data_IF_992446303249
#
_entry.id   IF_992446303249
#
_cell.length_a   1.000
_cell.length_b   1.000
_cell.length_c   1.000
_cell.angle_alpha   90.00
_cell.angle_beta   90.00
_cell.angle_gamma   90.00
#
_symmetry.space_group_name_H-M   'P 1'
#
loop_
_entity.id
_entity.type
_entity.pdbx_description
1 polymer ?
#
# COMPACT_ATOMS: atom_id res chain seq x y z
N UNK A 1 -12.14 12.34 -0.69
CA UNK A 1 -13.25 12.35 -1.36
C UNK A 1 -13.08 13.44 -2.56
N UNK A 2 -13.49 14.38 -2.87
CA UNK A 2 -12.99 14.99 -3.19
C UNK A 2 -11.75 15.35 -4.75
N UNK A 3 -10.53 15.04 -4.59
CA UNK A 3 -9.79 14.92 -5.05
C UNK A 3 -9.91 13.02 -5.98
N UNK A 4 -10.27 12.34 -5.03
CA UNK A 4 -10.41 11.32 -5.81
C UNK A 4 -11.61 11.46 -7.00
N UNK A 5 -12.15 12.06 -7.06
CA UNK A 5 -13.47 12.17 -8.06
C UNK A 5 -12.90 12.90 -8.78
N UNK A 6 -12.29 14.12 -8.84
CA UNK A 6 -11.70 14.76 -9.97
C UNK A 6 -10.53 13.91 -10.73
N UNK A 7 -9.63 13.45 -10.02
CA UNK A 7 -8.80 12.20 -10.77
C UNK A 7 -9.46 11.40 -11.58
N UNK A 8 -10.32 10.87 -11.16
CA UNK A 8 -10.77 9.98 -12.05
C UNK A 8 -11.63 10.74 -13.07
N UNK A 9 -12.48 11.91 -13.02
CA UNK A 9 -12.70 12.64 -13.78
C UNK A 9 -11.77 13.82 -14.82
N UNK A 10 -10.64 12.73 -15.15
CA UNK A 10 -9.37 13.52 -15.57
C UNK A 10 -8.71 14.70 -15.36
N UNK A 11 -9.10 15.35 -13.68
CA UNK A 11 -8.92 16.46 -12.77
C UNK A 11 -9.92 17.74 -13.98
N UNK A 12 -11.16 17.24 -14.76
CA UNK A 12 -11.78 18.16 -15.39
C UNK A 12 -13.52 18.49 -15.01
N UNK A 13 -13.60 17.30 -14.21
CA UNK A 13 -15.07 17.51 -13.37
C UNK A 13 -15.18 16.01 -12.53
N UNK A 14 -16.35 16.19 -11.59
CA UNK A 14 -16.70 15.08 -10.61
C UNK A 14 -17.92 14.75 -10.71
N UNK A 15 -18.68 13.79 -10.37
CA UNK A 15 -19.58 13.49 -10.19
C UNK A 15 -19.74 13.29 -9.18
N UNK A 16 -21.29 13.43 -8.73
CA UNK A 16 -21.26 13.05 -6.94
C UNK A 16 -22.91 12.55 -7.09
N UNK A 17 -22.73 11.71 -6.64
CA UNK A 17 -24.21 10.55 -6.70
C UNK A 17 -24.53 10.48 -5.14
N UNK A 18 -26.05 10.91 -4.74
CA UNK A 18 -26.99 11.34 -3.64
C UNK A 18 -28.20 10.73 -4.02
N UNK A 19 -28.94 10.62 -3.44
CA UNK A 19 -30.36 9.88 -2.97
C UNK A 19 -31.31 11.41 -2.91
N UNK A 20 -32.70 10.99 -3.36
CA UNK A 20 -33.48 12.01 -3.85
C UNK A 20 -34.39 12.38 -2.41
N UNK A 21 -34.28 10.83 -1.81
CA UNK A 21 -35.09 11.31 -0.30
C UNK A 21 -34.07 11.78 0.99
N UNK A 22 -33.30 12.54 0.47
CA UNK A 22 -32.06 13.10 1.45
C UNK A 22 -32.23 14.35 1.29
N UNK A 23 -32.45 14.70 -0.14
CA UNK A 23 -32.39 16.31 -0.72
C UNK A 23 -33.44 17.11 -0.07
N UNK A 24 -34.69 16.67 0.06
CA UNK A 24 -35.63 17.13 0.87
C UNK A 24 -35.85 18.14 2.41
N UNK A 25 -35.38 16.97 3.03
CA UNK A 25 -35.08 16.56 4.40
C UNK A 25 -34.18 17.69 5.34
N UNK A 26 -33.00 17.77 4.72
CA UNK A 26 -32.36 18.07 5.64
C UNK A 26 -32.38 19.55 5.82
N UNK A 27 -32.72 20.67 4.91
CA UNK A 27 -33.21 22.16 5.10
C UNK A 27 -33.72 22.86 6.33
N UNK A 28 -34.82 21.48 6.84
CA UNK A 28 -35.99 21.79 8.03
C UNK A 28 -35.36 20.95 9.30
N UNK A 29 -34.29 20.80 9.90
CA UNK A 29 -34.15 20.36 11.17
C UNK A 29 -33.23 20.90 11.81
N UNK A 30 -33.22 21.64 12.65
CA UNK A 30 -32.45 23.22 13.96
C UNK A 30 -32.65 21.74 14.75
N UNK A 31 -32.03 21.02 15.15
CA UNK A 31 -32.14 20.56 16.55
C UNK A 31 -31.76 18.74 17.03
N UNK A 32 -31.40 17.81 15.50
CA UNK A 32 -30.69 16.46 15.86
C UNK A 32 -29.74 16.60 15.23
N UNK A 33 -28.94 15.24 15.48
CA UNK A 33 -27.50 15.08 14.91
C UNK A 33 -28.23 14.84 13.03
N UNK A 34 -27.89 15.30 12.37
CA UNK A 34 -28.36 15.13 10.93
C UNK A 34 -27.65 13.58 9.99
N UNK A 35 -27.10 13.11 10.92
CA UNK A 35 -26.77 11.44 10.99
C UNK A 35 -27.69 10.46 11.03
N UNK A 36 -28.09 11.50 12.39
CA UNK A 36 -29.54 9.98 12.96
C UNK A 36 -30.82 10.50 11.98
N UNK A 37 -31.22 11.27 11.58
CA UNK A 37 -31.56 11.74 10.54
C UNK A 37 -31.71 11.36 9.48
N UNK A 38 -30.92 10.91 8.84
CA UNK A 38 -30.50 10.09 8.06
C UNK A 38 -30.50 8.53 8.01
N UNK A 39 -29.88 8.38 9.11
CA UNK A 39 -30.25 7.20 9.18
C UNK A 39 -31.86 6.26 10.06
N UNK A 40 -32.52 7.13 9.98
CA UNK A 40 -33.87 6.57 9.92
C UNK A 40 -34.78 7.09 8.65
N UNK A 41 -34.34 8.26 7.70
CA UNK A 41 -34.73 8.23 6.12
C UNK A 41 -34.28 6.80 5.34
N UNK A 42 -33.34 6.41 5.69
CA UNK A 42 -32.67 5.11 4.97
C UNK A 42 -33.40 4.20 5.64
N UNK A 43 -33.63 3.93 6.93
CA UNK A 43 -34.03 2.59 7.47
C UNK A 43 -35.34 2.01 6.44
N UNK A 44 -36.15 3.50 6.41
CA UNK A 44 -37.32 2.77 5.34
C UNK A 44 -37.13 3.16 4.02
N UNK A 45 -36.04 3.52 3.50
CA UNK A 45 -35.33 3.03 1.82
C UNK A 45 -35.60 1.60 1.58
N UNK A 46 -36.26 0.89 0.58
CA UNK A 46 -35.88 -0.72 0.36
C UNK A 46 -35.52 -0.27 -0.76
N UNK A 47 -34.27 -1.34 -1.28
CA UNK A 47 -33.62 -1.34 -2.46
C UNK A 47 -33.72 -2.91 -2.32
N UNK A 48 -34.41 -2.92 -3.45
CA UNK A 48 -34.32 -4.52 -3.94
C UNK A 48 -34.16 -5.13 -5.17
N UNK A 49 -34.20 -4.33 -6.15
CA UNK A 49 -33.74 -3.87 -7.42
C UNK A 49 -32.63 -2.93 -8.33
N UNK A 50 -32.06 -3.16 -8.47
CA UNK A 50 -30.69 -1.81 -9.97
C UNK A 50 -32.00 -0.73 -10.40
N UNK A 51 -33.41 -1.15 -10.90
CA UNK A 51 -34.31 0.05 -10.91
C UNK A 51 -35.14 0.98 -9.85
N UNK A 52 -35.42 0.38 -8.65
CA UNK A 52 -35.82 0.98 -7.70
C UNK A 52 -34.32 2.12 -7.12
N UNK A 53 -33.10 1.52 -7.13
CA UNK A 53 -32.26 2.69 -7.11
C UNK A 53 -32.04 3.69 -7.84
N UNK A 54 -31.69 3.37 -9.21
CA UNK A 54 -32.52 4.51 -10.51
C UNK A 54 -33.34 5.15 -10.10
N UNK A 55 -34.74 5.20 -9.27
CA UNK A 55 -35.78 6.25 -9.07
C UNK A 55 -34.98 6.63 -8.41
N UNK A 56 -34.43 6.28 -6.95
CA UNK A 56 -34.24 7.05 -5.87
C UNK A 56 -32.40 8.17 -6.47
N UNK A 57 -31.79 7.54 -7.27
CA UNK A 57 -29.98 7.57 -7.39
C UNK A 57 -30.84 9.70 -7.94
N UNK A 58 -29.48 10.30 -7.63
CA UNK A 58 -29.77 11.73 -7.90
C UNK A 58 -27.96 11.73 -8.11
N UNK A 59 -27.82 12.60 -9.36
CA UNK A 59 -26.48 12.71 -10.17
C UNK A 59 -26.15 13.85 -10.32
N UNK A 60 -25.07 14.84 -9.96
CA UNK A 60 -25.00 15.99 -10.33
C UNK A 60 -23.22 16.32 -10.80
N UNK A 61 -23.30 16.55 -12.11
CA UNK A 61 -21.67 17.20 -12.40
C UNK A 61 -20.76 18.23 -12.04
N UNK A 62 -19.78 18.44 -11.97
CA UNK A 62 -19.40 19.62 -11.19
C UNK A 62 -18.22 19.63 -12.09
N UNK A 63 -17.68 20.55 -12.36
CA UNK A 63 -16.68 21.48 -13.06
C UNK A 63 -15.69 22.10 -12.50
N UNK A 64 -15.72 22.91 -11.44
CA UNK A 64 -15.03 23.05 -9.92
C UNK A 64 -15.19 22.75 -9.09
N UNK A 65 -13.94 22.39 -8.76
CA UNK A 65 -13.32 21.59 -6.86
C UNK A 65 -14.18 22.43 -5.78
N UNK A 66 -14.07 23.98 -5.75
CA UNK A 66 -14.65 25.07 -4.86
C UNK A 66 -16.22 24.39 -4.83
N UNK A 67 -17.22 23.85 -5.81
CA UNK A 67 -18.34 23.49 -5.87
C UNK A 67 -18.72 22.46 -5.03
N UNK A 68 -17.87 21.42 -5.85
CA UNK A 68 -17.64 19.85 -5.42
C UNK A 68 -17.39 19.61 -4.13
N UNK A 69 -16.44 20.75 -4.12
CA UNK A 69 -16.07 20.24 -2.24
C UNK A 69 -17.26 21.08 -1.38
N UNK A 70 -17.78 22.13 -1.34
CA UNK A 70 -19.07 22.86 -0.43
C UNK A 70 -19.87 21.31 -0.79
N UNK A 71 -19.84 20.78 -2.07
CA UNK A 71 -21.69 19.62 -2.01
C UNK A 71 -20.58 17.91 -1.27
N UNK A 72 -19.96 17.64 -1.29
CA UNK A 72 -19.42 16.70 -0.89
C UNK A 72 -19.31 17.41 0.96
N UNK A 73 -18.66 18.20 1.61
CA UNK A 73 -19.28 18.87 2.97
C UNK A 73 -20.35 18.87 3.09
N UNK A 74 -21.38 19.27 2.74
CA UNK A 74 -23.31 18.84 2.79
C UNK A 74 -23.63 17.61 2.78
N UNK A 75 -22.77 16.31 2.15
CA UNK A 75 -23.41 15.19 2.22
C UNK A 75 -22.41 14.19 2.92
N UNK A 76 -21.64 14.62 3.54
CA UNK A 76 -20.14 14.11 4.58
C UNK A 76 -21.60 13.05 5.18
N UNK A 77 -22.71 13.37 5.78
CA UNK A 77 -23.95 12.75 6.73
C UNK A 77 -24.00 11.34 5.55
N UNK A 78 -24.38 11.47 4.17
CA UNK A 78 -25.00 10.85 3.96
C UNK A 78 -23.76 9.29 3.07
N UNK A 79 -22.47 10.27 3.08
CA UNK A 79 -21.20 9.09 2.53
C UNK A 79 -20.76 8.45 3.77
N UNK A 80 -21.18 8.88 4.88
CA UNK A 80 -20.88 8.02 6.53
C UNK A 80 -22.37 6.61 6.76
N UNK A 81 -23.43 7.20 5.80
CA UNK A 81 -24.05 6.37 5.63
C UNK A 81 -24.13 4.66 5.42
N UNK A 82 -25.38 3.45 6.12
CA UNK A 82 -24.77 2.20 5.43
C UNK A 82 -24.67 3.00 3.24
N UNK A 83 -25.44 3.14 2.97
CA UNK A 83 -25.18 3.83 1.68
C UNK A 83 -24.12 4.37 1.07
N UNK A 84 -23.00 5.17 1.22
CA UNK A 84 -22.19 5.61 1.46
C UNK A 84 -20.83 5.25 0.53
N UNK A 85 -20.38 4.45 0.94
CA UNK A 85 -19.82 3.05 0.24
C UNK A 85 -19.94 3.29 -1.51
N UNK A 86 -21.41 2.62 -1.71
CA UNK A 86 -22.12 2.55 -2.76
C UNK A 86 -21.86 3.85 -3.66
N UNK A 87 -22.25 4.52 -3.27
CA UNK A 87 -22.94 6.34 -3.58
C UNK A 87 -21.35 6.67 -4.26
N UNK A 88 -20.20 6.63 -3.27
CA UNK A 88 -19.33 7.11 -3.52
C UNK A 88 -18.37 5.97 -4.75
N UNK A 89 -18.76 4.50 -5.15
CA UNK A 89 -18.53 4.62 -5.73
C UNK A 89 -18.76 4.32 -7.46
N UNK A 90 -20.33 4.60 -7.63
CA UNK A 90 -21.21 5.26 -7.93
C UNK A 90 -20.38 6.65 -8.91
N UNK A 91 -20.22 7.11 -8.10
CA UNK A 91 -19.66 8.80 -8.08
C UNK A 91 -18.16 8.77 -8.90
N UNK A 92 -17.70 7.89 -8.72
CA UNK A 92 -15.75 7.43 -9.06
C UNK A 92 -16.30 7.14 -10.56
N UNK A 93 -17.22 5.88 -10.37
CA UNK A 93 -17.71 5.20 -11.67
C UNK A 93 -18.68 6.48 -13.03
N UNK A 94 -18.62 7.36 -12.48
CA UNK A 94 -19.52 7.90 -13.86
C UNK A 94 -18.33 9.23 -13.59
N UNK A 95 -17.34 9.52 -12.73
CA UNK A 95 -17.16 10.82 -12.74
C UNK A 95 -15.39 10.55 -13.54
N UNK A 96 -15.83 9.02 -14.17
CA UNK A 96 -14.66 8.41 -14.60
C UNK A 96 -14.78 8.32 -16.36
N UNK A 97 -16.30 8.01 -16.15
CA UNK A 97 -17.08 7.32 -17.52
C UNK A 97 -17.31 6.12 -18.19
N UNK A 98 -18.40 5.59 -18.34
CA UNK A 98 -18.39 3.99 -17.99
C UNK A 98 -17.79 3.96 -19.30
N UNK A 99 -17.90 4.23 -20.24
CA UNK A 99 -17.02 3.63 -21.67
C UNK A 99 -15.68 4.04 -21.52
N UNK A 100 -15.01 4.54 -20.73
CA UNK A 100 -13.67 4.84 -20.19
C UNK A 100 -13.14 3.73 -18.96
N UNK A 101 -14.18 3.74 -18.39
CA UNK A 101 -14.08 2.45 -17.24
C UNK A 101 -14.03 1.41 -18.45
N UNK A 102 -14.78 0.40 -19.37
CA UNK A 102 -14.63 -0.49 -19.94
C UNK A 102 -13.45 -0.01 -21.06
N UNK A 103 -12.68 0.81 -21.43
CA UNK A 103 -11.62 0.72 -22.04
C UNK A 103 -10.16 0.99 -20.79
N UNK A 104 -10.52 0.96 -19.70
CA UNK A 104 -9.37 1.01 -19.07
C UNK A 104 -9.43 -1.06 -18.87
N UNK A 105 -9.69 -1.59 -19.25
CA UNK A 105 -10.26 -2.95 -18.44
C UNK A 105 -9.03 -3.83 -19.71
N UNK A 106 -8.22 -4.43 -19.23
CA UNK A 106 -8.20 -5.69 -19.95
C UNK A 106 -9.22 -7.02 -20.32
N UNK A 107 -10.36 -7.41 -19.83
CA UNK A 107 -11.02 -8.18 -19.49
C UNK A 107 -12.56 -7.66 -19.28
N UNK A 108 -13.38 -6.83 -19.82
CA UNK A 108 -14.30 -5.84 -19.78
C UNK A 108 -15.88 -7.25 -19.63
N UNK A 109 -15.46 -8.45 -19.78
CA UNK A 109 -16.38 -9.22 -18.86
C UNK A 109 -17.05 -9.93 -18.07
N UNK A 110 -15.42 -8.74 -17.03
CA UNK A 110 -15.62 -9.82 -15.73
C UNK A 110 -16.42 -8.93 -14.50
N UNK A 111 -17.20 -9.34 -13.63
CA UNK A 111 -18.33 -7.98 -12.88
C UNK A 111 -17.05 -6.84 -11.70
N UNK A 112 -16.89 -6.01 -11.99
CA UNK A 112 -16.40 -5.15 -10.78
C UNK A 112 -16.55 -5.56 -9.48
N UNK A 113 -17.65 -5.78 -8.97
CA UNK A 113 -18.08 -6.07 -7.76
C UNK A 113 -18.16 -7.65 -7.86
N UNK A 114 -17.77 -8.76 -7.54
CA UNK A 114 -17.84 -9.91 -6.98
C UNK A 114 -18.57 -10.20 -5.94
N UNK A 115 -19.78 -11.24 -6.66
CA UNK A 115 -20.78 -12.03 -5.97
C UNK A 115 -20.26 -13.22 -5.08
N UNK A 116 -21.03 -14.07 -4.48
CA UNK A 116 -21.82 -13.14 -3.52
C UNK A 116 -21.76 -12.10 -2.08
N UNK A 117 -20.64 -11.88 -1.94
CA UNK A 117 -19.68 -11.14 -0.58
C UNK A 117 -19.56 -9.50 -0.64
N UNK A 118 -19.85 -9.33 -2.33
CA UNK A 118 -19.51 -8.22 -2.55
C UNK A 118 -17.94 -7.46 -2.46
N UNK A 119 -17.52 -7.98 -2.94
CA UNK A 119 -15.61 -7.83 -3.56
C UNK A 119 -15.28 -7.28 -3.73
N UNK A 120 -14.77 -5.94 -3.86
CA UNK A 120 -14.18 -4.64 -4.66
C UNK A 120 -13.50 -5.70 -5.88
N UNK A 121 -13.35 -5.51 -6.80
CA UNK A 121 -12.21 -5.78 -7.80
C UNK A 121 -10.89 -4.94 -7.87
N UNK A 122 -9.64 -5.36 -8.59
CA UNK A 122 -8.41 -4.56 -8.93
C UNK A 122 -8.75 -3.34 -9.28
N UNK A 123 -9.97 -3.59 -10.25
CA UNK A 123 -10.08 -1.81 -10.80
C UNK A 123 -10.46 -0.60 -10.21
N UNK A 124 -11.27 -1.79 -9.58
CA UNK A 124 -12.25 -0.64 -8.41
C UNK A 124 -11.54 0.35 -7.89
N UNK A 125 -10.18 -0.63 -6.96
CA UNK A 125 -9.30 -0.46 -5.79
C UNK A 125 -8.69 0.45 -6.59
N UNK A 126 -7.87 0.38 -7.75
CA UNK A 126 -7.20 1.22 -8.72
C UNK A 126 -7.79 2.61 -9.64
N UNK A 127 -8.86 2.68 -9.56
CA UNK A 127 -9.76 3.35 -9.98
C UNK A 127 -10.52 4.83 -8.92
N UNK A 128 -10.15 3.91 -7.49
CA UNK A 128 -10.24 4.89 -6.16
C UNK A 128 -8.94 5.40 -5.92
N UNK A 129 -7.67 4.59 -6.18
CA UNK A 129 -6.03 4.96 -5.81
C UNK A 129 -5.45 6.12 -6.82
N UNK A 130 -5.88 5.79 -8.29
CA UNK A 130 -5.20 6.39 -9.56
C UNK A 130 -6.66 6.69 -10.46
N UNK A 131 -7.33 6.72 -10.12
CA UNK A 131 -8.22 7.37 -11.33
C UNK A 131 -8.57 6.87 -12.23
N UNK A 132 -8.05 5.73 -12.72
CA UNK A 132 -8.05 4.73 -13.76
C UNK A 132 -8.42 3.20 -13.27
N UNK A 133 -9.78 2.26 -14.53
CA UNK A 133 -9.87 1.37 -13.46
C UNK A 133 -9.00 -0.19 -14.62
N UNK A 134 -7.81 0.27 -14.32
CA UNK A 134 -7.14 -0.91 -15.26
C UNK A 134 -6.66 -1.93 -14.04
N UNK A 135 -6.73 -3.10 -14.16
CA UNK A 135 -7.19 -4.19 -13.21
C UNK A 135 -5.05 -4.65 -12.37
N UNK A 136 -4.18 -4.25 -13.53
CA UNK A 136 -2.98 -4.76 -12.26
C UNK A 136 -2.39 -3.75 -12.04
N UNK A 137 -1.49 -3.80 -10.93
CA UNK A 137 -0.98 -3.24 -9.97
C UNK A 137 0.79 -2.90 -10.37
N UNK A 138 1.07 -3.60 -11.24
CA UNK A 138 2.39 -2.84 -12.01
C UNK A 138 2.86 -2.01 -12.67
N UNK A 139 3.78 -0.92 -12.95
CA UNK A 139 3.88 0.37 -13.36
C UNK A 139 3.77 -0.24 -15.24
N UNK A 140 2.72 0.91 -15.68
CA UNK A 140 2.66 1.09 -17.25
C UNK A 140 2.07 0.61 -17.64
N UNK A 141 2.88 -0.46 -18.73
CA UNK A 141 2.23 -1.43 -19.49
C UNK A 141 3.47 -2.52 -19.65
N UNK A 142 3.19 -3.66 -19.69
CA UNK A 142 3.45 -5.10 -20.29
C UNK A 142 3.12 -5.73 -21.11
N UNK A 143 4.35 -5.44 -22.22
CA UNK A 143 4.09 -6.02 -23.89
C UNK A 143 4.68 -7.94 -23.56
N UNK A 144 3.30 -8.77 -23.37
CA UNK A 144 3.63 -10.05 -23.51
C UNK A 144 3.85 -10.40 -25.26
N UNK A 145 3.94 -10.14 -25.81
CA UNK A 145 4.47 -10.21 -27.18
C UNK A 145 2.71 -10.74 -27.84
N UNK A 146 2.59 -10.82 -29.14
CA UNK A 146 2.02 -11.17 -30.51
C UNK A 146 0.67 -10.47 -30.18
N UNK A 147 1.04 -9.51 -29.89
CA UNK A 147 0.00 -7.81 -29.47
C UNK A 147 -1.20 -7.92 -28.27
N UNK A 148 -0.55 -8.74 -27.41
CA UNK A 148 -1.20 -8.49 -25.81
C UNK A 148 -0.27 -8.22 -25.16
N UNK A 149 -1.26 -6.89 -24.68
CA UNK A 149 -0.62 -6.22 -23.63
C UNK A 149 -1.44 -5.87 -22.48
N UNK A 150 -0.59 -5.96 -21.81
CA UNK A 150 -1.71 -5.89 -20.43
C UNK A 150 -1.33 -4.35 -19.24
N UNK A 151 -2.62 -3.72 -18.99
CA UNK A 151 -2.59 -2.22 -17.94
C UNK A 151 -2.38 -2.30 -16.86
N UNK A 152 -1.49 -1.96 -16.26
CA UNK A 152 -0.73 -1.50 -15.29
C UNK A 152 -1.18 0.09 -14.72
N UNK A 153 -0.37 0.63 -13.81
CA UNK A 153 -0.69 1.80 -12.84
C UNK A 153 0.21 2.67 -14.01
N UNK A 154 -0.46 4.01 -14.40
CA UNK A 154 0.74 4.92 -15.71
C UNK A 154 0.80 5.88 -14.61
N UNK A 155 0.55 6.52 -13.41
CA UNK A 155 1.23 7.47 -12.64
C UNK A 155 1.27 7.52 -11.13
N UNK A 156 2.27 8.12 -10.65
CA UNK A 156 2.14 7.77 -9.17
C UNK A 156 1.02 8.52 -8.39
N UNK A 157 0.32 8.17 -7.25
CA UNK A 157 -0.72 7.96 -6.49
C UNK A 157 -0.72 8.99 -5.43
N UNK A 158 -1.76 9.66 -4.87
CA UNK A 158 -1.72 10.19 -3.42
C UNK A 158 -1.86 9.46 -2.59
N UNK A 159 -2.51 8.40 -2.52
CA UNK A 159 -2.35 6.78 -1.39
C UNK A 159 -1.92 5.94 -1.94
N UNK A 160 -0.92 4.71 -1.56
CA UNK A 160 -0.47 3.95 -2.25
C UNK A 160 -1.57 2.79 -2.02
N UNK A 161 -0.93 1.61 -2.26
CA UNK A 161 -1.02 -0.20 -2.65
C UNK A 161 -0.15 -0.35 -1.94
N UNK A 162 -0.53 -1.39 -1.42
CA UNK A 162 0.63 -2.62 -0.85
C UNK A 162 -0.56 -4.15 -0.60
N UNK A 163 -0.05 -5.15 -0.98
CA UNK A 163 -0.51 -6.29 -0.44
C UNK A 163 0.00 -6.92 -0.17
N UNK A 164 -0.70 -8.35 0.32
CA UNK A 164 0.11 -9.54 0.87
C UNK A 164 0.59 -10.68 0.12
N UNK A 165 -0.48 -10.43 -0.93
CA UNK A 165 -0.28 -11.40 -2.51
C UNK A 165 1.35 -10.80 -3.11
N UNK A 166 1.72 -9.44 -3.23
CA UNK A 166 2.92 -9.47 -3.03
C UNK A 166 4.08 -10.28 -2.42
N UNK A 167 4.29 -10.07 -1.53
CA UNK A 167 5.59 -10.90 -0.78
C UNK A 167 4.87 -12.25 -0.55
N UNK A 168 3.59 -12.65 -1.02
CA UNK A 168 3.36 -14.63 -1.72
C UNK A 168 4.04 -14.68 -2.96
N UNK A 169 4.64 -13.52 -3.50
CA UNK A 169 4.95 -13.24 -5.02
C UNK A 169 4.12 -13.79 -6.21
N UNK A 170 2.65 -13.80 -5.72
CA UNK A 170 1.60 -13.81 -7.01
C UNK A 170 1.40 -12.66 -7.78
N UNK A 171 1.85 -11.75 -7.23
CA UNK A 171 2.09 -10.44 -8.24
C UNK A 171 3.32 -9.64 -7.91
N UNK A 172 3.74 -8.21 -8.79
CA UNK A 172 4.53 -7.17 -8.13
C UNK A 172 3.88 -6.17 -8.45
N UNK A 173 3.87 -5.09 -7.51
CA UNK A 173 3.32 -3.57 -7.01
C UNK A 173 4.78 -2.88 -7.48
N UNK A 174 4.01 -1.87 -8.62
CA UNK A 174 4.50 -1.26 -9.20
C UNK A 174 5.40 0.01 -7.85
N UNK A 175 6.04 0.82 -8.53
CA UNK A 175 6.76 2.17 -7.82
C UNK A 175 5.26 3.10 -7.49
N UNK A 176 5.32 3.10 -8.68
CA UNK A 176 3.85 4.28 -8.85
C UNK A 176 2.83 4.01 -7.41
N UNK A 177 2.33 2.83 -7.04
CA UNK A 177 1.76 2.55 -5.59
C UNK A 177 2.53 2.62 -4.73
N UNK A 178 3.61 2.15 -4.46
CA UNK A 178 4.85 1.82 -3.52
C UNK A 178 5.29 3.08 -3.32
N UNK A 179 5.51 4.23 -3.39
CA UNK A 179 5.95 5.73 -3.33
C UNK A 179 4.73 6.75 -3.34
N UNK A 180 3.53 6.75 -2.71
CA UNK A 180 2.60 7.69 -2.99
C UNK A 180 3.23 8.84 -2.35
N UNK A 181 2.21 10.33 -2.78
CA UNK A 181 2.55 11.96 -2.49
C UNK A 181 2.56 11.54 -1.09
N UNK A 182 1.37 10.91 -0.42
CA UNK A 182 1.14 10.83 0.97
C UNK A 182 1.48 9.91 1.81
N UNK A 183 2.68 9.96 3.04
CA UNK A 183 3.06 8.11 3.31
C UNK A 183 1.60 7.64 3.92
N UNK A 184 0.45 7.54 3.62
CA UNK A 184 -0.77 6.51 3.45
C UNK A 184 -0.73 5.52 2.57
N UNK A 185 -1.20 4.36 2.86
CA UNK A 185 -1.30 2.93 1.92
C UNK A 185 -2.65 2.31 2.16
N UNK A 186 -3.40 1.71 0.80
CA UNK A 186 -4.67 0.84 1.19
C UNK A 186 -3.83 -0.90 1.13
N UNK A 187 -3.43 -1.17 2.40
CA UNK A 187 -3.07 -2.42 2.32
C UNK A 187 -4.34 -3.83 1.94
N UNK A 188 -3.85 -4.37 1.14
CA UNK A 188 -4.71 -5.31 0.54
C UNK A 188 -4.34 -6.63 1.18
N UNK A 189 -5.36 -7.17 1.64
CA UNK A 189 -5.45 -8.75 2.15
C UNK A 189 -5.79 -10.32 1.03
N UNK A 190 -5.67 -11.31 1.80
CA UNK A 190 -6.89 -12.00 0.63
C UNK A 190 -8.34 -11.50 1.07
N UNK A 191 -8.61 -10.98 2.32
CA UNK A 191 -10.43 -11.46 2.40
C UNK A 191 -10.95 -9.60 3.23
N UNK A 192 -9.54 -8.73 3.14
CA UNK A 192 -9.56 -7.10 4.02
C UNK A 192 -8.93 -6.52 3.59
N UNK A 193 -9.20 -5.12 3.47
CA UNK A 193 -8.62 -3.99 3.25
C UNK A 193 -8.23 -3.12 4.87
N UNK A 194 -6.96 -2.75 5.05
CA UNK A 194 -6.50 -2.39 6.51
C UNK A 194 -6.01 -0.72 5.70
N UNK A 195 -5.65 0.32 6.52
CA UNK A 195 -4.86 1.42 6.15
C UNK A 195 -3.60 1.45 7.03
N UNK A 196 -2.69 1.41 6.44
CA UNK A 196 -1.07 2.09 6.69
C UNK A 196 -0.89 3.09 7.04
N UNK A 197 -0.14 3.83 7.82
CA UNK A 197 0.42 5.55 7.83
C UNK A 197 1.32 5.92 8.30
N UNK A 198 2.36 7.01 8.17
CA UNK A 198 3.21 7.69 9.14
C UNK A 198 2.44 8.92 9.03
N UNK A 199 2.83 9.80 9.50
CA UNK A 199 3.19 11.04 10.16
C UNK A 199 4.13 11.93 9.32
N UNK A 200 5.26 11.18 9.26
CA UNK A 200 6.37 12.05 8.52
C UNK A 200 6.48 11.70 7.47
N UNK A 201 6.44 12.80 6.33
CA UNK A 201 6.56 12.29 4.73
C UNK A 201 8.29 11.67 4.54
N UNK A 202 9.14 12.16 5.37
CA UNK A 202 10.52 11.64 5.21
C UNK A 202 10.71 10.61 5.21
N UNK A 203 9.46 9.36 5.83
CA UNK A 203 9.80 8.06 5.76
C UNK A 203 9.79 7.42 4.45
N UNK A 204 9.15 8.58 3.01
CA UNK A 204 9.47 7.91 1.66
C UNK A 204 10.75 8.39 1.39
N UNK A 205 11.24 9.11 1.85
CA UNK A 205 12.75 9.83 1.09
C UNK A 205 13.63 8.99 0.99
N UNK A 206 14.42 8.76 -0.13
CA UNK A 206 15.61 8.25 -0.08
C UNK A 206 16.87 8.77 0.57
N UNK A 207 17.17 8.48 1.34
CA UNK A 207 18.73 8.83 2.12
C UNK A 207 19.91 8.77 0.83
N UNK A 208 21.02 9.65 1.37
CA UNK A 208 22.18 9.66 -0.05
C UNK A 208 22.90 8.50 -0.60
N UNK A 209 22.79 7.30 0.79
CA UNK A 209 23.03 6.47 -0.02
C UNK A 209 22.37 5.58 -0.68
N UNK A 210 21.09 5.08 -0.75
CA UNK A 210 20.51 4.62 -1.20
C UNK A 210 20.08 5.71 -2.96
N UNK A 211 20.46 7.08 -2.88
CA UNK A 211 20.52 7.64 -4.49
C UNK A 211 21.72 7.49 -4.89
N UNK A 212 22.64 7.66 -4.04
CA UNK A 212 24.22 6.90 -4.47
C UNK A 212 24.28 5.47 -5.03
N UNK A 213 24.00 4.24 -4.42
CA UNK A 213 23.66 2.89 -4.32
C UNK A 213 22.73 3.08 -5.86
N UNK A 214 21.57 3.70 -6.09
CA UNK A 214 20.94 3.81 -7.17
C UNK A 214 21.59 4.30 -8.59
N UNK A 215 22.18 5.56 -8.20
CA UNK A 215 23.41 6.11 -9.47
C UNK A 215 24.23 4.80 -9.91
N UNK A 216 24.90 4.24 -9.27
CA UNK A 216 26.06 3.33 -9.53
C UNK A 216 26.03 2.47 -10.20
N UNK A 217 24.05 1.55 -9.42
CA UNK A 217 23.79 0.07 -10.04
C UNK A 217 23.57 0.80 -11.41
N UNK A 218 22.87 1.83 -11.80
CA UNK A 218 22.07 2.24 -12.94
C UNK A 218 23.46 2.07 -13.85
N UNK A 219 24.55 2.98 -13.68
CA UNK A 219 25.52 3.04 -14.47
C UNK A 219 26.24 1.65 -14.70
N UNK A 220 26.23 0.74 -14.08
CA UNK A 220 26.27 -0.66 -14.06
C UNK A 220 25.75 -1.34 -14.69
N UNK A 221 24.20 -1.20 -14.26
CA UNK A 221 23.45 -1.72 -14.97
C UNK A 221 23.60 -1.41 -16.71
N UNK A 222 23.44 -0.24 -17.13
CA UNK A 222 24.08 0.46 -18.73
C UNK A 222 24.91 -0.36 -19.42
N UNK A 223 26.22 -0.74 -18.66
CA UNK A 223 27.26 -1.57 -18.90
C UNK A 223 27.16 -3.32 -18.96
N UNK A 224 26.20 -3.77 -18.84
CA UNK A 224 25.56 -4.97 -18.61
C UNK A 224 25.04 -5.73 -19.54
N UNK A 225 26.22 -6.04 -20.45
CA UNK A 225 25.40 -6.67 -21.49
C UNK A 225 24.88 -8.22 -21.50
N UNK A 226 25.04 -9.43 -20.37
CA UNK A 226 24.57 -10.34 -20.34
C UNK A 226 23.28 -10.79 -19.95
N UNK A 227 22.12 -9.68 -19.99
CA UNK A 227 21.17 -9.20 -19.87
C UNK A 227 20.66 -9.43 -17.92
N UNK A 228 21.27 -8.83 -17.30
CA UNK A 228 21.03 -8.52 -16.08
C UNK A 228 21.61 -9.55 -14.97
N UNK A 229 22.60 -10.75 -15.57
CA UNK A 229 23.64 -11.52 -14.65
C UNK A 229 24.06 -10.84 -14.09
N UNK A 230 24.77 -9.40 -13.00
CA UNK A 230 25.27 -8.85 -12.52
C UNK A 230 26.85 -8.32 -12.68
N UNK A 231 27.39 -8.89 -13.80
CA UNK A 231 28.40 -8.58 -14.20
C UNK A 231 29.23 -7.80 -15.14
N UNK A 232 29.97 -6.96 -15.35
CA UNK A 232 30.48 -6.23 -16.52
C UNK A 232 32.08 -6.24 -16.84
N UNK A 233 32.44 -5.79 -17.99
CA UNK A 233 33.70 -6.03 -18.76
C UNK A 233 34.05 -5.06 -18.10
N UNK A 234 35.79 -5.21 -18.08
CA UNK A 234 36.94 -4.74 -17.29
C UNK A 234 36.46 -2.75 -18.14
N UNK A 235 36.30 -2.79 -19.29
CA UNK A 235 36.00 -1.72 -20.61
C UNK A 235 34.83 -0.44 -19.78
N UNK A 236 33.55 -1.56 -19.44
CA UNK A 236 32.34 -0.84 -18.75
C UNK A 236 32.82 -0.48 -17.23
N UNK A 237 33.52 -1.44 -16.56
CA UNK A 237 33.80 -1.18 -15.35
C UNK A 237 34.59 0.41 -15.25
N UNK A 238 35.69 0.70 -16.33
CA UNK A 238 36.46 1.92 -16.31
C UNK A 238 35.08 3.27 -16.56
N UNK A 239 34.06 3.02 -17.28
CA UNK A 239 32.96 3.72 -17.86
C UNK A 239 31.96 4.05 -16.63
N UNK A 240 32.00 2.92 -16.32
CA UNK A 240 30.88 3.51 -14.31
C UNK A 240 32.16 4.02 -13.81
N UNK A 241 32.82 3.57 -13.32
CA UNK A 241 33.82 4.76 -12.49
C UNK A 241 34.51 6.14 -13.04
N UNK A 242 34.21 6.16 -14.01
CA UNK A 242 34.09 7.79 -14.61
C UNK A 242 33.04 8.52 -14.48
N UNK A 243 31.79 7.85 -14.90
CA UNK A 243 30.31 8.44 -15.23
C UNK A 243 29.82 8.64 -13.40
N UNK A 244 30.21 7.51 -12.98
CA UNK A 244 29.70 7.81 -11.18
C UNK A 244 30.78 8.83 -10.11
N UNK A 245 32.40 9.53 -10.88
CA UNK A 245 33.42 10.25 -10.35
C UNK A 245 33.77 9.84 -8.96
N UNK A 246 34.16 8.32 -9.52
CA UNK A 246 34.62 7.17 -8.19
C UNK A 246 35.99 7.45 -7.88
N UNK A 247 36.63 7.96 -7.59
CA UNK A 247 38.56 7.76 -7.42
C UNK A 247 38.56 6.46 -6.86
N UNK A 248 39.09 5.71 -7.23
CA UNK A 248 40.04 4.26 -7.02
C UNK A 248 41.37 3.89 -6.70
N UNK A 249 41.63 3.98 -5.60
CA UNK A 249 43.13 3.54 -5.22
C UNK A 249 43.63 2.19 -6.42
N UNK A 250 44.77 2.21 -7.14
CA UNK A 250 45.52 1.66 -7.82
C UNK A 250 45.26 -0.50 -7.68
N UNK A 251 45.54 -0.35 -6.61
CA UNK A 251 45.36 -1.52 -5.80
C UNK A 251 44.35 -2.36 -5.52
N UNK A 252 42.87 -1.19 -5.92
CA UNK A 252 41.68 -1.66 -5.35
C UNK A 252 41.10 -2.01 -7.36
N UNK A 253 41.81 -1.21 -7.71
CA UNK A 253 41.62 -1.57 -9.36
C UNK A 253 42.21 -2.61 -10.25
N UNK A 254 43.29 -3.32 -9.72
CA UNK A 254 43.61 -4.04 -10.25
C UNK A 254 43.04 -5.52 -9.69
N UNK A 255 42.87 -5.55 -8.26
CA UNK A 255 42.02 -6.61 -7.44
C UNK A 255 40.83 -6.76 -8.73
N UNK A 256 40.07 -5.66 -8.72
CA UNK A 256 38.54 -6.00 -9.86
C UNK A 256 38.82 -6.22 -10.88
N UNK A 257 40.19 -6.04 -11.54
CA UNK A 257 40.15 -6.22 -13.02
C UNK A 257 40.84 -7.45 -13.29
N UNK A 258 41.31 -8.36 -12.28
CA UNK A 258 42.48 -9.64 -12.31
C UNK A 258 41.75 -10.58 -12.55
N UNK A 259 40.05 -10.70 -12.91
CA UNK A 259 39.20 -11.80 -13.47
C UNK A 259 38.96 -11.70 -14.77
N UNK A 260 39.50 -10.78 -15.30
CA UNK A 260 38.88 -10.17 -16.67
C UNK A 260 37.06 -9.31 -16.24
N UNK A 261 36.32 -9.69 -15.60
CA UNK A 261 35.31 -8.70 -15.28
C UNK A 261 34.99 -8.94 -14.17
N UNK A 262 33.87 -7.55 -13.83
CA UNK A 262 33.82 -7.23 -12.63
C UNK A 262 32.19 -7.78 -12.49
N UNK A 263 31.75 -8.11 -11.09
CA UNK A 263 30.63 -8.73 -10.57
C UNK A 263 30.34 -7.31 -9.83
N UNK A 264 28.91 -7.13 -9.89
CA UNK A 264 28.49 -6.22 -8.93
C UNK A 264 29.08 -5.81 -7.33
N UNK A 265 28.42 -7.24 -6.57
CA UNK A 265 29.04 -7.41 -5.14
C UNK A 265 30.26 -7.14 -5.13
N UNK A 266 31.69 -7.43 -5.66
CA UNK A 266 32.75 -7.40 -5.48
C UNK A 266 33.09 -5.79 -5.59
N UNK A 267 32.49 -5.05 -6.56
CA UNK A 267 32.51 -3.90 -6.93
C UNK A 267 32.21 -2.78 -5.68
N UNK A 268 30.67 -3.25 -6.02
CA UNK A 268 29.75 -2.96 -4.75
C UNK A 268 30.84 -2.75 -2.86
N UNK A 269 31.07 -4.42 -2.37
CA UNK A 269 32.30 -4.14 -2.00
C UNK A 269 33.45 -2.57 -1.43
N UNK A 270 33.72 -2.97 -2.40
CA UNK A 270 34.80 -1.23 -3.27
C UNK A 270 34.79 -0.85 -2.88
N UNK A 271 33.40 -0.03 -2.78
CA UNK A 271 32.96 1.41 -2.68
C UNK A 271 32.35 1.24 -1.35
N UNK A 272 31.79 0.51 -0.71
CA UNK A 272 30.99 0.82 0.92
C UNK A 272 32.59 0.53 1.69
N UNK A 273 33.84 0.15 1.48
CA UNK A 273 34.95 0.19 2.07
C UNK A 273 35.50 2.09 1.45
N UNK A 274 35.10 1.96 0.62
CA UNK A 274 35.74 3.94 0.06
C UNK A 274 35.55 4.91 0.79
N UNK A 275 36.24 5.66 0.98
CA UNK A 275 35.91 7.32 1.26
C UNK A 275 35.13 7.72 0.89
N UNK A 276 34.42 8.61 1.54
CA UNK A 276 33.21 10.09 0.73
C UNK A 276 33.73 10.67 -0.16
N UNK A 277 35.01 11.25 0.28
CA UNK A 277 36.17 12.26 -0.51
C UNK A 277 36.73 11.60 -1.70
N UNK A 278 36.55 10.19 -1.89
CA UNK A 278 36.66 9.58 -2.99
C UNK A 278 35.60 8.97 -4.20
N UNK A 279 34.53 9.13 -3.59
CA UNK A 279 32.88 8.99 -4.36
C UNK A 279 32.69 7.41 -3.78
N UNK A 280 33.04 6.59 -2.89
CA UNK A 280 32.90 6.23 -2.27
C UNK A 280 31.51 6.11 -0.99
N UNK A 281 31.48 5.23 -0.06
CA UNK A 281 30.47 5.20 0.97
C UNK A 281 30.29 4.88 2.49
N UNK A 282 31.73 4.60 2.03
CA UNK A 282 32.64 4.19 3.83
C UNK A 282 31.80 5.38 5.06
N UNK A 283 30.77 4.54 5.85
CA UNK A 283 30.31 5.60 7.10
C UNK A 283 31.46 5.27 8.27
N UNK A 284 31.99 6.06 8.34
CA UNK A 284 32.66 6.47 10.40
C UNK A 284 31.46 6.20 11.28
N UNK A 285 30.61 6.08 11.40
CA UNK A 285 29.48 6.24 12.41
C UNK A 285 29.15 4.81 12.96
N UNK A 286 29.06 3.65 11.53
CA UNK A 286 28.41 2.48 11.61
C UNK A 286 26.95 2.18 11.92
N UNK A 287 26.00 3.72 11.08
CA UNK A 287 25.17 3.37 11.19
C UNK A 287 24.44 3.44 9.74
N UNK A 288 25.38 3.28 8.31
CA UNK A 288 25.05 2.87 7.16
C UNK A 288 23.50 3.66 6.70
N UNK A 289 22.95 4.39 7.09
CA UNK A 289 21.28 5.23 6.34
C UNK A 289 20.35 4.33 7.47
N UNK A 290 21.03 3.67 8.06
CA UNK A 290 19.82 2.88 8.79
C UNK A 290 18.50 3.94 9.17
N UNK A 291 17.44 3.33 8.40
CA UNK A 291 16.25 4.34 8.49
C UNK A 291 15.76 3.86 9.75
N UNK A 292 15.07 4.66 10.40
CA UNK A 292 13.93 4.27 11.83
C UNK A 292 13.16 5.57 11.59
N UNK A 293 11.82 4.82 11.76
CA UNK A 293 10.41 5.81 12.04
C UNK A 293 9.13 4.89 12.02
N UNK A 294 8.33 5.07 11.96
CA UNK A 294 7.11 5.31 12.65
C UNK A 294 6.19 5.05 11.86
N UNK A 295 5.07 4.08 12.15
CA UNK A 295 4.04 3.29 11.04
C UNK A 295 2.81 2.90 11.96
N UNK A 296 1.83 3.84 11.78
CA UNK A 296 0.40 3.41 11.92
C UNK A 296 -0.55 2.05 11.17
N UNK A 297 -0.61 1.65 12.03
CA UNK A 297 -1.78 0.50 11.45
C UNK A 297 -3.29 0.80 11.59
N UNK A 298 -4.16 0.92 10.94
CA UNK A 298 -5.68 0.79 10.94
C UNK A 298 -6.11 -0.56 10.72
N UNK A 299 -6.92 -1.18 11.12
CA UNK A 299 -7.40 -2.34 10.86
C UNK A 299 -8.97 -2.36 10.31
N UNK A 300 -9.40 -1.67 10.23
CA UNK A 300 -10.96 -1.37 9.38
C UNK A 300 -11.82 -1.94 9.90
N UNK A 301 -11.46 -2.89 11.18
CA UNK A 301 -12.36 -3.38 11.80
C UNK A 301 -14.10 -2.84 11.95
N UNK A 302 -15.00 -2.99 12.15
CA UNK A 302 -16.40 -2.13 12.94
C UNK A 302 -16.52 -3.44 14.29
N UNK A 303 -17.38 -2.39 14.96
CA UNK A 303 -17.08 -3.92 15.67
C UNK A 303 -18.04 -4.80 15.66
N UNK A 304 -17.24 -5.62 16.32
CA UNK A 304 -18.58 -7.06 16.10
C UNK A 304 -19.54 -7.15 16.83
N UNK A 305 -20.96 -7.29 16.31
CA UNK A 305 -22.40 -6.49 17.24
C UNK A 305 -22.40 -8.19 18.03
N UNK A 306 -22.39 -8.24 19.56
CA UNK A 306 -22.74 -9.90 20.02
C UNK A 306 -24.58 -9.43 20.01
N UNK A 307 -24.79 -10.44 19.22
CA UNK A 307 -26.38 -10.31 18.90
C UNK A 307 -26.30 -11.91 18.06
N UNK A 308 -26.00 -12.61 19.10
CA UNK A 308 -27.28 -13.87 19.31
C UNK A 308 -26.95 -15.16 17.85
N UNK A 309 -26.17 -15.94 17.75
CA UNK A 309 -26.66 -16.98 18.06
C UNK A 309 -25.29 -18.33 17.81
N UNK A 310 -24.89 -19.16 18.64
CA UNK A 310 -23.79 -20.10 19.12
C UNK A 310 -22.82 -19.60 18.98
N UNK A 311 -22.56 -19.45 20.19
CA UNK A 311 -20.82 -19.72 20.93
C UNK A 311 -21.08 -21.13 20.94
N UNK A 312 -20.28 -21.99 19.89
CA UNK A 312 -20.04 -23.42 20.16
C UNK A 312 -18.15 -22.69 20.24
N UNK A 313 -17.94 -23.40 21.65
CA UNK A 313 -16.67 -23.90 22.44
C UNK A 313 -15.62 -23.29 21.12
N UNK A 314 -14.61 -22.31 20.93
CA UNK A 314 -13.79 -22.36 20.35
C UNK A 314 -13.40 -20.44 20.59
N UNK A 315 -12.78 -20.07 21.06
CA UNK A 315 -12.01 -18.65 21.68
C UNK A 315 -11.86 -17.84 20.22
N UNK A 316 -13.00 -17.39 19.39
CA UNK A 316 -12.79 -16.91 18.57
C UNK A 316 -12.40 -15.06 19.02
N UNK A 317 -10.97 -14.38 18.94
CA UNK A 317 -10.95 -13.21 19.88
C UNK A 317 -11.64 -12.25 18.89
N UNK A 318 -13.10 -11.54 19.85
CA UNK A 318 -13.33 -10.32 19.43
C UNK A 318 -12.17 -9.42 18.94
N UNK A 319 -12.80 -9.13 17.72
CA UNK A 319 -12.24 -7.92 16.59
C UNK A 319 -12.47 -7.10 16.47
N UNK A 320 -12.04 -5.75 16.90
CA UNK A 320 -12.09 -4.20 17.46
C UNK A 320 -11.75 -3.44 16.15
N UNK A 321 -11.82 -2.15 15.67
CA UNK A 321 -11.12 -0.75 15.53
C UNK A 321 -9.99 -1.30 16.42
N UNK A 322 -9.04 -1.27 16.29
CA UNK A 322 -7.91 -0.97 16.26
C UNK A 322 -6.58 -0.04 15.59
N UNK A 323 -6.23 1.12 15.99
CA UNK A 323 -5.05 2.12 15.77
C UNK A 323 -3.90 1.55 16.45
N UNK A 324 -2.61 0.99 15.74
CA UNK A 324 -1.55 0.48 16.18
C UNK A 324 -0.13 0.78 15.93
N UNK A 325 0.63 1.72 16.54
CA UNK A 325 1.85 2.16 16.19
C UNK A 325 3.00 0.55 16.30
N UNK A 326 3.35 1.04 14.84
CA UNK A 326 4.88 0.24 14.66
C UNK A 326 5.92 0.90 14.78
N UNK A 327 6.93 0.65 15.37
CA UNK A 327 8.26 1.07 15.19
C UNK A 327 9.26 0.01 13.89
N UNK A 328 9.74 0.79 12.94
CA UNK A 328 10.11 0.48 11.76
C UNK A 328 11.92 0.65 11.74
N UNK A 329 12.71 -0.10 11.70
CA UNK A 329 13.57 -0.22 11.22
C UNK A 329 14.41 -0.83 9.65
N UNK A 330 14.98 0.05 9.37
CA UNK A 330 15.29 -0.41 8.14
C UNK A 330 16.77 -0.82 8.49
N UNK A 331 17.55 -1.39 7.63
CA UNK A 331 19.08 -1.92 7.76
C UNK A 331 19.51 -1.42 6.19
N UNK A 332 20.46 -1.04 6.67
CA UNK A 332 21.32 -0.75 4.63
C UNK A 332 20.83 -2.04 3.99
N UNK A 333 21.07 -1.45 2.91
CA UNK A 333 20.57 -2.62 1.57
C UNK A 333 21.83 -3.11 1.55
N UNK A 334 23.08 -3.17 2.08
CA UNK A 334 23.84 -4.46 1.75
C UNK A 334 24.55 -4.74 3.53
N UNK A 335 24.48 -5.71 3.91
CA UNK A 335 25.30 -6.30 5.17
C UNK A 335 26.27 -7.85 4.95
N UNK A 336 27.58 -7.42 4.92
CA UNK A 336 28.73 -8.65 4.55
C UNK A 336 27.95 -10.05 4.76
N UNK A 337 27.14 -10.38 5.66
CA UNK A 337 26.69 -11.51 6.21
C UNK A 337 25.63 -12.48 5.13
N UNK A 338 25.04 -11.45 4.15
CA UNK A 338 23.90 -12.47 3.77
C UNK A 338 24.37 -13.01 1.97
N UNK A 339 25.85 -12.51 1.62
CA UNK A 339 26.18 -13.40 0.72
C UNK A 339 26.80 -14.75 1.21
N UNK A 340 26.78 -15.01 2.41
CA UNK A 340 27.08 -16.38 3.37
C UNK A 340 26.26 -17.42 3.65
N UNK A 341 24.68 -16.59 3.64
CA UNK A 341 23.56 -17.57 3.82
C UNK A 341 23.29 -18.19 2.18
N UNK A 342 23.53 -17.16 1.18
CA UNK A 342 22.90 -18.10 -0.09
C UNK A 342 23.89 -18.96 -0.86
N UNK A 343 25.13 -19.10 -0.13
CA UNK A 343 25.90 -19.70 -0.44
C UNK A 343 25.68 -21.03 -0.39
N UNK A 344 24.93 -20.77 1.33
CA UNK A 344 25.19 -22.33 2.32
C UNK A 344 24.12 -23.18 1.45
N UNK A 345 24.31 -24.11 0.41
CA UNK A 345 23.84 -25.21 0.36
C UNK A 345 24.28 -26.12 0.86
N UNK A 346 23.96 -27.07 2.25
CA UNK A 346 23.71 -28.16 2.77
C UNK A 346 25.09 -28.60 2.76
N UNK A 347 25.93 -28.67 3.94
CA UNK A 347 26.77 -29.33 4.52
C UNK A 347 26.40 -29.42 6.00
N UNK A 348 25.55 -30.38 6.63
CA UNK A 348 25.61 -30.55 7.79
C UNK A 348 27.31 -31.33 8.18
N UNK A 349 27.95 -30.79 9.32
CA UNK A 349 29.12 -31.26 10.11
C UNK A 349 29.14 -30.64 10.80
N UNK A 350 28.96 -30.94 12.31
CA UNK A 350 29.17 -30.10 13.88
C UNK A 350 30.69 -30.17 14.00
N UNK A 351 31.06 -29.12 14.83
CA UNK A 351 32.46 -28.51 15.29
C UNK A 351 31.98 -27.60 16.01
N UNK A 352 32.55 -27.88 17.60
CA UNK A 352 32.29 -27.33 18.95
C UNK A 352 33.54 -26.19 18.72
N UNK A 353 33.32 -25.00 19.57
CA UNK A 353 33.90 -23.90 20.19
C UNK A 353 34.20 -22.86 19.21
N UNK A 354 34.34 -21.52 19.44
CA UNK A 354 34.81 -20.85 20.89
C UNK A 354 33.81 -19.69 20.59
N UNK A 355 34.01 -19.28 21.90
CA UNK A 355 33.48 -17.75 22.48
C UNK A 355 34.35 -16.25 22.39
N UNK A 356 33.69 -15.60 21.28
CA UNK A 356 34.28 -14.21 21.28
C UNK A 356 33.62 -13.75 21.89
N UNK A 357 34.20 -12.61 22.60
CA UNK A 357 33.45 -11.63 23.99
C UNK A 357 32.88 -10.15 22.48
N UNK A 358 32.21 -9.87 21.93
CA UNK A 358 31.88 -8.70 21.77
C UNK A 358 31.47 -7.99 22.09
N UNK A 359 31.35 -6.96 22.41
CA UNK A 359 31.41 -5.59 23.21
C UNK A 359 29.84 -5.20 22.84
N UNK A 360 29.65 -4.61 24.37
CA UNK A 360 27.50 -4.58 24.49
C UNK A 360 27.63 -3.07 23.84
N UNK A 361 27.24 -3.39 22.33
CA UNK A 361 26.31 -2.12 22.08
C UNK A 361 24.85 -2.65 21.12
N UNK A 362 24.46 -2.42 22.01
CA UNK A 362 22.58 -2.18 22.01
C UNK A 362 22.39 -3.19 20.81
N UNK A 363 22.27 -4.30 21.61
CA UNK A 363 21.71 -5.62 20.40
C UNK A 363 20.11 -5.58 20.24
N UNK A 364 19.97 -5.83 18.83
CA UNK A 364 18.63 -5.09 18.10
C UNK A 364 17.49 -5.80 19.02
N UNK A 365 16.88 -5.29 19.41
CA UNK A 365 15.44 -5.84 20.33
C UNK A 365 14.78 -7.48 18.82
N UNK A 366 14.15 -8.23 19.57
CA UNK A 366 14.13 -9.68 18.66
C UNK A 366 13.01 -9.22 18.12
N UNK A 367 12.56 -9.61 17.01
CA UNK A 367 11.90 -9.16 15.51
C UNK A 367 10.30 -10.07 16.17
N UNK A 368 9.24 -8.94 17.36
CA UNK A 368 7.73 -9.77 17.53
C UNK A 368 7.22 -9.36 15.74
N UNK A 369 6.63 -10.66 15.97
CA UNK A 369 5.74 -11.09 14.96
C UNK A 369 4.05 -10.29 14.27
N UNK A 370 5.01 -9.08 14.07
CA UNK A 370 4.36 -8.43 13.35
C UNK A 370 3.33 -8.78 12.34
N UNK A 371 1.62 -8.28 12.24
CA UNK A 371 0.81 -8.32 11.37
C UNK A 371 1.07 -7.49 10.08
N UNK A 372 1.30 -8.10 8.73
CA UNK A 372 1.82 -7.00 7.91
C UNK A 372 3.28 -6.81 7.58
N UNK A 373 4.33 -6.93 8.46
CA UNK A 373 5.59 -6.77 7.96
C UNK A 373 5.58 -7.32 7.13
N UNK A 374 5.36 -8.63 6.10
CA UNK A 374 5.71 -9.27 5.22
C UNK A 374 5.37 -8.14 3.60
N UNK A 375 4.09 -7.76 4.17
CA UNK A 375 3.50 -6.32 3.02
C UNK A 375 4.70 -4.88 3.39
N UNK A 376 5.24 -4.79 4.90
CA UNK A 376 6.08 -3.82 4.73
C UNK A 376 7.27 -4.25 4.36
N UNK A 377 8.09 -5.12 4.16
CA UNK A 377 9.08 -5.35 3.09
C UNK A 377 8.72 -5.42 1.55
N UNK A 378 8.24 -5.50 1.11
CA UNK A 378 8.03 -5.03 -0.09
C UNK A 378 8.49 -3.56 -0.63
N UNK A 379 7.81 -2.46 0.46
CA UNK A 379 8.49 -1.37 0.08
C UNK A 379 9.44 -1.05 0.79
N UNK A 380 10.25 -1.49 1.99
CA UNK A 380 11.01 -1.45 2.50
C UNK A 380 11.82 -2.95 2.51
N UNK A 381 12.35 -3.26 1.98
CA UNK A 381 13.05 -4.71 1.68
C UNK A 381 14.02 -4.65 3.01
N UNK A 382 14.42 -5.76 3.88
CA UNK A 382 14.92 -5.88 5.24
C UNK A 382 13.88 -5.09 6.53
N UNK A 383 13.42 -4.74 5.87
CA UNK A 383 12.37 -3.86 7.22
C UNK A 383 12.10 -5.02 8.82
N UNK A 384 12.60 -4.54 9.98
CA UNK A 384 12.18 -5.43 11.02
C UNK A 384 11.33 -3.91 11.85
N UNK A 385 9.80 -5.14 12.11
CA UNK A 385 8.86 -4.16 12.59
C UNK A 385 8.57 -4.69 14.21
N UNK A 386 8.42 -3.90 15.02
CA UNK A 386 8.40 -4.11 16.26
C UNK A 386 6.89 -3.36 16.70
N UNK A 387 6.05 -3.91 17.29
CA UNK A 387 5.02 -2.94 17.86
C UNK A 387 5.70 -2.30 19.41
N UNK A 388 5.08 -1.63 19.21
CA UNK A 388 5.08 -0.93 20.47
C UNK A 388 4.38 -1.30 21.65
N UNK A 389 4.82 -1.83 22.95
CA UNK A 389 3.78 -3.01 23.70
C UNK A 389 2.78 -1.79 24.07
N UNK A 390 1.69 -2.44 24.41
CA UNK A 390 0.63 -1.27 25.02
C UNK A 390 0.93 -0.97 26.14
N UNK A 391 1.85 0.55 26.75
CA UNK A 391 0.69 1.09 27.47
C UNK A 391 -0.52 1.23 26.54
N UNK A 392 -1.77 1.29 27.15
CA UNK A 392 -3.21 1.28 26.47
C UNK A 392 -3.40 3.28 26.63
N UNK A 393 -2.68 3.46 25.39
CA UNK A 393 -3.11 4.57 25.20
C UNK A 393 -3.84 4.00 24.10
N UNK A 394 -5.27 3.74 24.13
CA UNK A 394 -6.19 3.83 23.32
C UNK A 394 -7.00 5.27 23.00
N UNK A 395 -6.48 5.54 21.98
CA UNK A 395 -7.13 6.92 21.54
C UNK A 395 -8.40 6.40 21.14
N UNK A 396 -9.69 6.32 22.15
CA UNK A 396 -10.37 6.74 22.11
C UNK A 396 -10.69 8.02 21.08
N UNK A 397 -10.87 7.65 20.01
CA UNK A 397 -11.76 8.57 19.12
C UNK A 397 -12.81 8.75 19.87
N UNK A 398 -13.03 10.36 20.38
CA UNK A 398 -14.70 10.53 21.27
C UNK A 398 -15.33 10.53 20.95
N UNK A 399 -15.94 9.09 21.39
CA UNK A 399 -17.60 8.52 20.73
C UNK A 399 -18.72 8.45 21.67
N UNK A 400 -18.04 9.92 22.38
CA UNK A 400 -18.55 10.07 24.03
C UNK A 400 -20.24 11.02 23.44
N UNK A 401 -21.04 10.51 22.03
CA UNK A 401 -22.24 10.37 22.01
C UNK A 401 -22.74 9.21 21.05
N UNK A 402 -23.21 8.49 22.38
CA UNK A 402 -24.17 7.48 22.31
C UNK A 402 -23.47 5.93 21.17
N UNK A 403 -23.17 5.05 21.91
CA UNK A 403 -23.30 3.65 21.41
C UNK A 403 -24.15 2.66 21.76
N UNK A 404 -25.44 2.91 21.65
CA UNK A 404 -26.50 2.02 21.83
C UNK A 404 -27.18 2.18 20.39
N UNK A 405 -26.72 1.47 19.27
CA UNK A 405 -27.69 1.43 18.28
C UNK A 405 -27.21 0.73 17.25
N UNK A 406 -26.10 0.04 17.36
CA UNK A 406 -26.22 -1.22 16.14
C UNK A 406 -26.21 -2.56 16.48
N UNK A 407 -27.16 -3.16 17.10
CA UNK A 407 -27.67 -4.37 17.55
C UNK A 407 -28.88 -4.35 16.66
N UNK A 408 -28.61 -5.00 15.04
CA UNK A 408 -29.92 -5.37 14.40
C UNK A 408 -29.91 -4.95 12.88
N UNK A 409 -29.27 -5.35 12.17
CA UNK A 409 -29.27 -5.33 10.50
C UNK A 409 -28.33 -5.92 9.53
N UNK A 410 -28.07 -7.31 10.12
CA UNK A 410 -28.38 -8.42 9.87
C UNK A 410 -28.38 -9.58 9.53
N UNK A 411 -29.89 -9.88 9.32
CA UNK A 411 -30.49 -11.12 9.24
C UNK A 411 -31.42 -11.41 7.91
N UNK A 412 -30.72 -11.96 7.35
CA UNK A 412 -31.53 -12.50 6.24
C UNK A 412 -31.47 -13.81 6.41
N UNK A 413 -32.50 -14.63 6.95
CA UNK A 413 -32.79 -15.78 7.81
C UNK A 413 -33.31 -16.52 6.07
N UNK A 414 -32.74 -17.55 5.26
CA UNK A 414 -33.69 -18.34 4.36
C UNK A 414 -33.44 -19.76 5.04
N UNK A 415 -34.67 -19.59 5.83
CA UNK A 415 -35.40 -21.20 6.54
C UNK A 415 -35.44 -22.18 5.44
N UNK A 416 -35.08 -23.55 6.05
CA UNK A 416 -35.04 -24.41 5.00
C UNK A 416 -36.15 -25.09 4.15
N UNK A 417 -36.48 -25.12 2.98
CA UNK A 417 -37.35 -25.62 2.45
C UNK A 417 -37.04 -26.76 1.97
N UNK A 418 -37.49 -27.54 3.02
CA UNK A 418 -37.81 -29.15 2.63
C UNK A 418 -39.19 -29.89 1.59
N UNK A 419 -38.87 -29.93 0.69
CA UNK A 419 -39.27 -31.50 0.11
C UNK A 419 -39.14 -32.19 -0.81
#
# INVERSE_FOLDING_TARGET
>A
MGEILFVCGSNKSAVIATLSVIGENIEESEGSPKDEIIAKVLERLSVESALDLQKVLRVNTYTSQASAYQKLEAMIPVFRSRMGAMLFLISALLSRGMDSVQSDRDDPSLPLVTAPFGHASQEIVNLLLCGQAVPNVFDGRMDLGGGLSLKGISRTVEVGFLTLLESLNFCKVGQNLKCPKWPIWVIGSESHYTVLFSLDTSVQDENELEQRESQIRKAFDAQDQSGGGGFISVEGFHQVVRETNIRLPPEKVDHLCNTGFIVWSEFWQVILDLDESLGGLKDSTGLMGKKVFELYHFNGIAKSDLNGSQVISGETPLQRPRLTKLRVSVPPRWTPEEYMADVAVSSSSGGNESRVKENEATKPEPPQHAPLVDCVRTRWPRAVCNWEAQGAQVFEANADDEPKRWTGLCGFGVGPSGK
#
